data_IF_571921790702
#
_entry.id   IF_571921790702
#
_cell.length_a   1.000
_cell.length_b   1.000
_cell.length_c   1.000
_cell.angle_alpha   90.00
_cell.angle_beta   90.00
_cell.angle_gamma   90.00
#
_symmetry.space_group_name_H-M   'P 1'
#
loop_
_entity.id
_entity.type
_entity.pdbx_description
1 polymer ?
#
# COMPACT_ATOMS: atom_id res chain seq x y z
N UNK A 1 -8.16 -12.26 2.65
CA UNK A 1 -7.58 -11.15 2.16
C UNK A 1 -7.72 -11.39 0.96
N UNK A 2 -8.26 -10.39 -0.32
CA UNK A 2 -8.29 -10.64 -1.74
C UNK A 2 -6.62 -10.36 -1.88
N UNK A 3 -6.46 -11.81 -2.31
CA UNK A 3 -4.94 -11.46 -3.06
C UNK A 3 -5.08 -10.86 -4.82
N UNK A 4 -4.03 -10.45 -5.30
CA UNK A 4 -3.86 -9.67 -6.26
C UNK A 4 -4.34 -10.32 -7.51
N UNK A 5 -5.44 -9.86 -8.23
CA UNK A 5 -6.19 -10.55 -9.27
C UNK A 5 -5.19 -10.22 -10.36
N UNK A 6 -5.82 -11.40 -11.82
CA UNK A 6 -4.81 -11.26 -12.80
C UNK A 6 -5.00 -10.32 -13.22
N UNK A 7 -6.32 -9.46 -13.34
CA UNK A 7 -7.32 -8.05 -13.74
C UNK A 7 -6.47 -6.90 -13.04
N UNK A 8 -6.10 -7.38 -11.68
CA UNK A 8 -5.50 -5.71 -10.72
C UNK A 8 -4.17 -5.86 -11.48
N UNK A 9 -3.25 -7.04 -11.81
CA UNK A 9 -2.09 -7.44 -12.36
C UNK A 9 -2.02 -6.89 -13.65
N UNK A 10 -3.08 -6.70 -14.98
CA UNK A 10 -2.67 -6.35 -15.99
C UNK A 10 -2.78 -4.87 -16.21
N UNK A 11 -3.11 -3.96 -15.39
CA UNK A 11 -3.08 -2.62 -15.27
C UNK A 11 -1.30 -2.08 -14.88
N UNK A 12 -0.81 -3.06 -14.73
CA UNK A 12 0.92 -2.53 -13.88
C UNK A 12 1.42 -3.28 -15.78
N UNK A 13 2.79 -1.73 -15.89
CA UNK A 13 3.35 -1.37 -14.95
C UNK A 13 2.65 0.32 -15.40
N UNK A 14 2.57 0.87 -13.54
CA UNK A 14 1.43 2.14 -13.49
C UNK A 14 2.47 3.27 -13.97
N UNK A 15 2.38 4.36 -15.15
CA UNK A 15 3.27 5.57 -15.04
C UNK A 15 2.46 6.48 -16.05
N UNK A 16 1.25 6.72 -15.47
CA UNK A 16 0.04 7.86 -14.81
C UNK A 16 -0.54 7.80 -13.69
N UNK A 17 -1.42 9.24 -13.35
CA UNK A 17 -2.10 9.12 -12.53
C UNK A 17 -3.63 8.87 -12.94
N UNK A 18 -3.83 8.71 -14.40
CA UNK A 18 -4.65 7.87 -14.80
C UNK A 18 -4.62 6.61 -15.09
N UNK A 19 -3.83 5.87 -15.04
CA UNK A 19 -3.42 4.56 -14.73
C UNK A 19 -3.89 3.82 -12.75
N UNK A 20 -3.11 4.65 -12.23
CA UNK A 20 -3.62 4.60 -11.06
C UNK A 20 -4.82 4.76 -10.96
N UNK A 21 -5.59 5.93 -10.87
CA UNK A 21 -7.38 6.02 -11.14
C UNK A 21 -8.26 4.87 -11.51
N UNK A 22 -7.52 4.53 -12.76
CA UNK A 22 -7.90 3.08 -13.63
C UNK A 22 -8.10 1.83 -12.79
N UNK A 23 -6.79 1.55 -11.52
CA UNK A 23 -6.22 1.04 -11.08
C UNK A 23 -7.47 0.70 -9.74
N UNK A 24 -7.99 2.05 -9.04
CA UNK A 24 -8.54 2.06 -7.92
C UNK A 24 -10.25 1.63 -8.37
N UNK A 25 -10.17 2.15 -9.81
CA UNK A 25 -11.99 1.79 -10.13
C UNK A 25 -11.74 0.74 -10.83
N UNK A 26 -11.44 -0.32 -10.99
CA UNK A 26 -11.21 -1.23 -11.39
C UNK A 26 -11.62 -2.24 -9.60
N UNK A 27 -10.92 -1.96 -8.96
CA UNK A 27 -10.73 -2.66 -7.62
C UNK A 27 -12.15 -2.24 -6.47
N UNK A 28 -12.72 -0.94 -7.32
CA UNK A 28 -13.86 -0.65 -6.64
C UNK A 28 -15.45 -1.10 -7.50
N UNK A 29 -15.05 -0.92 -8.21
CA UNK A 29 -16.07 -1.27 -9.44
C UNK A 29 -17.04 -2.34 -9.55
N UNK A 30 -16.07 -3.53 -8.64
CA UNK A 30 -16.58 -5.12 -8.91
C UNK A 30 -17.31 -5.45 -7.24
N UNK A 31 -17.78 -4.14 -6.87
CA UNK A 31 -18.16 -4.11 -5.40
C UNK A 31 -20.08 -4.14 -6.19
N UNK A 32 -20.60 -3.69 -7.44
CA UNK A 32 -21.48 -3.67 -7.58
C UNK A 32 -22.87 -4.63 -7.78
N UNK A 33 -23.51 -5.12 -6.38
CA UNK A 33 -25.11 -5.24 -6.48
C UNK A 33 -25.60 -6.82 -6.98
N UNK A 34 -25.89 -7.61 -6.65
CA UNK A 34 -26.61 -9.00 -6.44
C UNK A 34 -25.33 -9.80 -6.96
N UNK A 35 -25.85 -10.79 -5.94
CA UNK A 35 -25.29 -12.81 -5.46
C UNK A 35 -23.56 -12.82 -5.49
N UNK A 36 -23.82 -13.03 -3.80
CA UNK A 36 -22.78 -13.88 -2.79
C UNK A 36 -21.09 -13.90 -3.41
N UNK A 37 -20.46 -13.03 -4.20
CA UNK A 37 -19.29 -13.66 -4.52
C UNK A 37 -18.38 -11.77 -4.64
N UNK A 38 -18.87 -11.13 -3.58
CA UNK A 38 -18.47 -9.72 -3.70
C UNK A 38 -16.62 -9.82 -3.41
N UNK A 39 -16.05 -9.19 -4.10
CA UNK A 39 -14.46 -9.27 -4.05
C UNK A 39 -14.15 -7.88 -3.69
N UNK A 40 -13.98 -8.44 -2.50
CA UNK A 40 -13.42 -7.08 -1.77
C UNK A 40 -11.94 -6.59 -1.91
N UNK A 41 -12.47 -4.91 -2.53
CA UNK A 41 -11.03 -4.45 -3.05
C UNK A 41 -9.86 -4.65 -2.19
N UNK A 42 -8.68 -4.51 -2.73
CA UNK A 42 -7.81 -5.00 -2.11
C UNK A 42 -6.64 -4.09 -1.77
N UNK A 43 -7.12 -3.32 -0.01
CA UNK A 43 -6.15 -2.45 0.56
C UNK A 43 -4.92 -2.53 0.97
N UNK A 44 -4.34 -3.67 1.04
CA UNK A 44 -2.60 -3.97 0.91
C UNK A 44 -2.63 -3.33 -0.67
N UNK A 45 -2.83 -3.69 -1.79
CA UNK A 45 -2.20 -3.33 -3.46
C UNK A 45 -2.37 -2.13 -3.09
N UNK A 46 -3.62 -1.30 -2.42
CA UNK A 46 -3.93 -0.14 -2.78
C UNK A 46 -3.33 0.77 -2.06
N UNK A 47 -3.40 0.78 -0.94
CA UNK A 47 -2.17 1.66 0.12
C UNK A 47 -0.70 1.10 0.11
N UNK A 48 0.08 0.28 -0.99
CA UNK A 48 1.46 0.23 -1.35
C UNK A 48 1.36 1.19 -2.54
N UNK A 49 0.76 1.00 -3.59
CA UNK A 49 0.88 1.50 -4.69
C UNK A 49 0.67 3.31 -4.33
N UNK A 50 -0.45 3.71 -3.63
CA UNK A 50 -0.22 5.35 -3.31
C UNK A 50 1.04 5.33 -2.34
N UNK A 51 1.71 4.55 -1.33
CA UNK A 51 2.61 4.82 -0.42
C UNK A 51 3.84 5.23 -1.41
N UNK A 52 4.19 4.34 -2.78
CA UNK A 52 5.22 4.04 -3.33
C UNK A 52 5.40 6.17 -4.55
N UNK A 53 3.96 6.27 -5.04
CA UNK A 53 3.84 7.03 -5.62
C UNK A 53 3.86 8.31 -4.66
N UNK A 54 3.50 8.32 -3.74
CA UNK A 54 3.79 9.41 -2.67
C UNK A 54 5.55 9.28 -2.65
N UNK A 55 6.13 8.53 -2.09
CA UNK A 55 7.32 8.68 -1.80
C UNK A 55 8.27 9.03 -2.96
N UNK A 56 8.18 8.53 -4.29
CA UNK A 56 8.77 9.12 -4.57
C UNK A 56 8.81 10.36 -5.46
N UNK A 57 7.29 11.00 -5.07
CA UNK A 57 7.05 12.42 -5.52
C UNK A 57 7.22 13.38 -4.71
N UNK A 58 7.37 12.65 -3.49
CA UNK A 58 7.59 13.89 -2.00
C UNK A 58 8.89 13.87 -1.55
N UNK A 59 9.54 12.46 -1.17
CA UNK A 59 11.01 12.11 -0.90
C UNK A 59 12.16 12.16 -1.34
N UNK A 60 12.16 11.45 -2.35
CA UNK A 60 13.33 11.33 -3.39
C UNK A 60 13.51 13.30 -4.06
N UNK A 61 13.03 14.31 -3.50
CA UNK A 61 13.72 15.31 -3.93
C UNK A 61 14.70 15.53 -3.23
N UNK A 62 16.07 15.38 -4.20
CA UNK A 62 17.32 16.39 -3.55
C UNK A 62 16.71 17.64 -3.56
N UNK A 63 16.93 18.00 -1.47
CA UNK A 63 17.12 19.75 -1.97
C UNK A 63 17.50 19.97 -3.03
N UNK A 64 17.11 20.63 -3.96
CA UNK A 64 17.88 21.41 -4.91
C UNK A 64 17.92 22.52 -4.51
N UNK A 65 18.78 23.22 -3.12
CA UNK A 65 18.93 24.60 -2.69
C UNK A 65 20.32 24.99 -2.96
N UNK A 66 21.00 24.89 -4.03
CA UNK A 66 21.81 24.68 -4.73
C UNK A 66 22.62 25.59 -6.01
N UNK A 67 22.15 26.82 -6.33
CA UNK A 67 22.44 27.21 -7.43
C UNK A 67 21.77 27.60 -8.99
N UNK A 68 21.04 28.86 -8.99
CA UNK A 68 21.06 29.32 -10.22
C UNK A 68 19.98 28.36 -11.34
N UNK A 69 19.50 29.38 -11.88
CA UNK A 69 19.17 29.33 -13.83
C UNK A 69 18.86 28.21 -15.03
N UNK A 70 17.51 28.27 -14.64
CA UNK A 70 16.71 28.15 -16.22
C UNK A 70 15.62 27.55 -15.79
N UNK A 71 14.50 28.48 -15.62
CA UNK A 71 13.12 27.46 -15.90
C UNK A 71 12.47 26.86 -17.10
N UNK A 72 13.13 25.76 -17.56
CA UNK A 72 12.75 24.73 -18.17
C UNK A 72 11.77 23.78 -17.58
N UNK A 73 10.53 24.15 -17.86
CA UNK A 73 9.21 23.24 -17.02
C UNK A 73 9.17 21.94 -17.26
N UNK A 74 10.04 21.71 -16.57
CA UNK A 74 10.51 19.95 -16.27
C UNK A 74 9.07 19.44 -15.31
N UNK A 75 7.79 19.13 -16.22
CA UNK A 75 6.88 18.27 -15.33
C UNK A 75 7.14 17.17 -14.97
N UNK A 76 6.99 17.02 -13.32
CA UNK A 76 7.78 16.25 -12.40
C UNK A 76 7.32 14.34 -13.43
N UNK A 77 8.09 13.99 -13.73
CA UNK A 77 7.95 12.68 -14.72
C UNK A 77 7.36 12.13 -13.64
N UNK A 78 5.59 10.95 -13.91
CA UNK A 78 5.30 10.32 -13.04
C UNK A 78 6.06 9.22 -12.77
N UNK A 79 6.09 8.58 -11.47
CA UNK A 79 6.94 7.12 -11.60
C UNK A 79 6.56 6.33 -12.06
N UNK A 80 7.14 5.04 -12.73
CA UNK A 80 7.03 3.71 -12.91
C UNK A 80 6.95 2.95 -12.38
N UNK A 81 5.85 2.36 -11.61
CA UNK A 81 5.37 1.62 -10.90
C UNK A 81 5.08 -0.15 -11.41
N UNK A 82 6.08 -0.66 -11.23
CA UNK A 82 6.35 -2.00 -11.45
C UNK A 82 5.71 -3.25 -10.38
N UNK A 83 5.12 -3.97 -11.22
CA UNK A 83 4.28 -5.06 -10.48
C UNK A 83 4.86 -6.18 -9.39
N UNK A 84 6.19 -5.87 -9.45
CA UNK A 84 7.20 -7.14 -8.96
C UNK A 84 7.55 -6.21 -7.46
N UNK A 85 7.69 -5.34 -7.75
CA UNK A 85 8.20 -4.19 -6.60
C UNK A 85 6.67 -4.13 -5.86
N UNK A 86 5.88 -3.72 -6.23
CA UNK A 86 4.35 -4.03 -5.26
C UNK A 86 3.39 -5.60 -4.43
N UNK A 87 4.29 -6.27 -5.73
CA UNK A 87 3.90 -7.53 -4.79
C UNK A 87 4.79 -8.20 -4.23
N UNK A 88 5.72 -7.73 -4.33
CA UNK A 88 6.87 -8.25 -3.18
C UNK A 88 6.51 -7.18 -1.55
N UNK A 89 6.22 -6.20 -1.63
CA UNK A 89 6.02 -5.78 -0.40
C UNK A 89 4.26 -6.06 0.04
N UNK A 90 3.60 -6.56 -0.78
CA UNK A 90 2.29 -7.24 -0.36
C UNK A 90 2.23 -8.03 0.26
N UNK A 91 3.03 -9.17 -0.56
CA UNK A 91 3.77 -10.40 0.19
C UNK A 91 4.36 -10.25 1.60
N UNK A 92 5.16 -9.30 1.46
CA UNK A 92 5.80 -9.09 3.03
C UNK A 92 4.99 -8.51 3.92
N UNK A 93 3.93 -7.92 3.91
CA UNK A 93 3.04 -7.70 4.68
C UNK A 93 2.00 -8.79 5.19
N UNK A 94 1.57 -9.85 3.93
CA UNK A 94 1.05 -11.00 4.49
C UNK A 94 1.38 -11.89 5.21
N UNK A 95 3.30 -12.31 4.95
CA UNK A 95 3.88 -12.90 5.57
C UNK A 95 3.52 -12.75 6.83
N UNK A 96 4.54 -11.75 7.08
CA UNK A 96 4.60 -10.88 8.76
C UNK A 96 2.87 -10.86 9.32
N UNK A 97 1.67 -10.61 9.13
CA UNK A 97 0.87 -10.57 9.65
C UNK A 97 0.37 -12.47 9.80
N UNK A 98 0.05 -13.15 8.64
CA UNK A 98 0.00 -14.77 8.36
C UNK A 98 1.20 -15.52 9.68
N UNK A 99 2.32 -14.86 9.54
CA UNK A 99 3.25 -15.63 10.39
C UNK A 99 3.30 -15.27 11.86
N UNK A 100 2.40 -14.67 12.19
CA UNK A 100 2.47 -13.94 13.59
C UNK A 100 0.85 -14.53 14.43
N UNK A 101 -0.29 -14.49 13.41
CA UNK A 101 -1.45 -15.33 13.73
C UNK A 101 -1.53 -16.73 13.37
N UNK A 102 -1.56 -17.25 14.51
CA UNK A 102 -2.22 -18.64 14.30
C UNK A 102 -4.17 -18.57 14.13
N UNK A 103 -4.40 -18.81 13.09
CA UNK A 103 -5.92 -18.60 13.50
C UNK A 103 -6.59 -20.21 13.80
N UNK A 104 -6.21 -21.01 13.72
CA UNK A 104 -6.57 -21.95 14.21
C UNK A 104 -7.25 -22.07 15.70
N UNK A 105 -6.97 -21.12 16.82
CA UNK A 105 -7.59 -20.99 18.00
C UNK A 105 -8.35 -19.97 17.94
N UNK A 106 -9.09 -19.32 16.41
CA UNK A 106 -10.03 -18.74 16.66
C UNK A 106 -11.40 -19.58 15.64
N UNK A 107 -12.16 -19.51 16.30
CA UNK A 107 -13.70 -19.54 15.50
C UNK A 107 -13.86 -19.05 13.99
N UNK A 108 -14.49 -19.81 13.23
CA UNK A 108 -14.02 -19.23 11.54
C UNK A 108 -15.28 -17.98 11.20
N UNK A 109 -16.49 -18.15 12.15
CA UNK A 109 -17.61 -17.34 11.42
C UNK A 109 -17.32 -15.90 11.90
N UNK A 110 -16.70 -15.33 12.97
CA UNK A 110 -16.46 -13.92 13.06
C UNK A 110 -15.44 -13.30 13.58
N UNK A 111 -14.42 -12.56 13.77
CA UNK A 111 -13.73 -12.04 14.78
C UNK A 111 -13.76 -11.80 16.23
N UNK A 112 -12.72 -12.49 16.97
CA UNK A 112 -13.13 -11.99 18.39
C UNK A 112 -12.57 -10.63 19.04
N UNK A 113 -12.80 -10.20 19.63
CA UNK A 113 -12.26 -9.32 20.57
C UNK A 113 -10.70 -9.52 20.82
N UNK A 114 -9.67 -10.37 20.99
CA UNK A 114 -8.92 -11.39 20.92
C UNK A 114 -8.11 -11.17 19.58
N UNK A 115 -8.48 -12.05 18.46
CA UNK A 115 -8.20 -11.91 17.58
C UNK A 115 -7.84 -10.19 16.98
N UNK A 116 -8.68 -9.73 17.31
CA UNK A 116 -8.80 -8.07 16.59
C UNK A 116 -7.49 -7.85 17.76
N UNK A 117 -7.88 -7.81 18.99
CA UNK A 117 -6.41 -7.55 19.61
C UNK A 117 -5.21 -7.68 19.25
N UNK A 118 -4.91 -9.19 18.93
CA UNK A 118 -3.84 -9.62 18.79
C UNK A 118 -3.04 -9.26 17.47
N UNK A 119 -4.39 -8.65 16.11
CA UNK A 119 -3.35 -8.09 15.21
C UNK A 119 -3.00 -7.06 15.23
N UNK A 120 -4.12 -6.09 16.41
CA UNK A 120 -3.59 -4.81 16.59
C UNK A 120 -2.05 -4.48 17.41
N UNK A 121 -2.30 -5.82 18.70
CA UNK A 121 -0.52 -5.57 19.11
C UNK A 121 0.30 -6.37 18.08
N UNK A 122 0.42 -7.38 17.21
CA UNK A 122 1.23 -7.71 16.07
C UNK A 122 1.84 -5.92 15.23
N UNK A 123 0.38 -5.28 14.59
CA UNK A 123 1.33 -3.95 14.22
C UNK A 123 1.54 -2.18 14.98
N UNK A 124 1.06 -2.45 16.07
CA UNK A 124 1.94 -1.80 17.09
C UNK A 124 3.42 -2.11 17.49
N UNK A 125 3.58 -3.22 17.68
CA UNK A 125 4.90 -4.04 17.80
C UNK A 125 5.80 -4.15 17.09
N UNK A 126 5.59 -3.62 15.76
CA UNK A 126 6.46 -3.88 14.48
C UNK A 126 6.99 -2.37 14.24
N UNK A 127 5.87 -1.32 14.66
CA UNK A 127 6.40 0.03 14.37
C UNK A 127 7.45 0.78 15.06
N UNK A 128 8.74 1.06 14.37
CA UNK A 128 9.63 1.95 15.24
C UNK A 128 9.12 2.53 16.48
N UNK A 129 10.35 2.86 17.36
CA UNK A 129 9.70 3.38 18.51
C UNK A 129 10.14 4.66 18.76
N UNK A 130 10.84 5.26 17.76
CA UNK A 130 11.65 6.40 17.62
C UNK A 130 11.15 7.40 16.49
N UNK A 131 9.82 7.19 15.58
CA UNK A 131 9.47 8.31 14.98
C UNK A 131 8.93 9.58 15.08
N UNK A 132 8.87 10.53 15.21
CA UNK A 132 8.21 11.73 15.66
C UNK A 132 6.97 11.43 14.94
N UNK A 133 5.60 11.62 15.89
CA UNK A 133 4.15 11.60 15.49
C UNK A 133 3.50 12.50 14.40
N UNK A 134 4.60 13.39 14.10
CA UNK A 134 3.75 14.73 13.52
C UNK A 134 4.57 14.25 11.95
N UNK A 135 5.04 13.38 11.49
CA UNK A 135 6.12 13.40 10.89
C UNK A 135 5.25 13.23 9.47
N UNK A 136 5.09 13.89 8.18
CA UNK A 136 4.49 13.59 7.30
C UNK A 136 5.23 12.12 6.52
N UNK A 137 4.28 11.71 5.81
CA UNK A 137 4.16 10.70 5.10
C UNK A 137 4.17 9.06 5.19
N UNK A 138 3.62 9.06 6.64
CA UNK A 138 3.75 7.51 7.56
C UNK A 138 2.80 6.81 7.43
N UNK A 139 1.52 6.87 6.68
CA UNK A 139 0.29 6.90 6.78
C UNK A 139 0.21 5.64 5.96
N UNK A 140 1.14 4.87 4.88
CA UNK A 140 0.92 3.97 4.40
C UNK A 140 1.44 2.74 4.73
N UNK A 141 0.65 1.84 4.04
CA UNK A 141 1.34 0.49 4.32
C UNK A 141 3.07 0.07 4.02
N UNK A 142 3.59 0.93 2.59
CA UNK A 142 4.68 1.40 2.15
C UNK A 142 5.76 1.91 2.98
N UNK A 143 4.63 3.17 4.01
CA UNK A 143 5.96 3.57 4.99
C UNK A 143 6.49 2.45 6.19
N UNK A 144 5.09 1.88 6.35
CA UNK A 144 5.00 0.85 7.52
C UNK A 144 6.38 -0.05 7.27
N UNK A 145 6.37 -0.89 5.73
CA UNK A 145 6.80 -1.92 5.50
C UNK A 145 8.42 -1.64 5.18
N UNK A 146 8.28 -0.30 4.69
CA UNK A 146 9.91 -0.55 4.51
C UNK A 146 10.60 0.69 5.38
N UNK A 147 10.12 1.19 6.37
CA UNK A 147 10.91 2.18 7.82
C UNK A 147 11.26 3.07 7.11
N UNK A 148 11.15 3.62 5.27
CA UNK A 148 11.25 4.86 5.15
C UNK A 148 10.15 5.85 4.92
N UNK A 149 10.22 6.28 6.34
CA UNK A 149 10.48 7.58 6.21
C UNK A 149 12.04 8.27 7.63
#
# INVERSE_FOLDING_TARGET
MATITDKARSYFPLQSVDDVVTLFRSELQESGDEVRDTQEPNLTLLSVVVGMVENILTANKPAQHGKEDHRIGITPIFPVIELPNVETLCQKFETQIKGSVDLSNYKPDFATRDLIKKVSDIVWSSLTRSFYKDRAHLQSLFSYLTGMV
#
